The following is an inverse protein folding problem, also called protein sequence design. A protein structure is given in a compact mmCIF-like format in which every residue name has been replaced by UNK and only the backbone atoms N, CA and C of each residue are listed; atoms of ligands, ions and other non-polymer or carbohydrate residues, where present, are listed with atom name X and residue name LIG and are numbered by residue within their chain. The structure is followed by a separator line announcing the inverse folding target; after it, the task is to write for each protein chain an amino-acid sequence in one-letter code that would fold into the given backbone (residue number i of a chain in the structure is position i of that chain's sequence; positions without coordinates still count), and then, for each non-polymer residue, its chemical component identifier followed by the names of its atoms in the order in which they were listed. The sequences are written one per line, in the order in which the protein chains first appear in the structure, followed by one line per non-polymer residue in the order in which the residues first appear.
data_IF_916704023009
#
_entry.id   IF_916704023009
#
_cell.length_a   1.000
_cell.length_b   1.000
_cell.length_c   1.000
_cell.angle_alpha   90.00
_cell.angle_beta   90.00
_cell.angle_gamma   90.00
#
_symmetry.space_group_name_H-M   'P 1'
#
loop_
_entity.id
_entity.type
_entity.pdbx_description
1 polymer ?
#
# COMPACT_ATOMS: atom_id res chain seq x y z
N UNK A 1 -12.54 23.11 8.91
CA UNK A 1 -11.75 23.23 7.87
C UNK A 1 -10.30 21.80 8.78
N UNK A 2 -9.52 21.87 9.57
CA UNK A 2 -8.93 21.12 10.20
C UNK A 2 -9.33 19.52 10.89
N UNK A 3 -10.15 19.83 11.34
CA UNK A 3 -11.42 18.49 12.07
C UNK A 3 -11.35 17.66 10.50
N UNK A 4 -11.94 18.15 9.01
CA UNK A 4 -12.14 17.29 8.31
C UNK A 4 -10.77 16.55 7.77
N UNK A 5 -9.41 17.68 7.93
CA UNK A 5 -8.37 17.27 7.02
C UNK A 5 -7.85 15.80 7.96
N UNK A 6 -7.68 15.92 9.53
CA UNK A 6 -7.72 14.79 10.43
C UNK A 6 -8.27 13.87 10.49
N UNK A 7 -9.56 13.79 10.32
CA UNK A 7 -11.39 13.05 9.73
C UNK A 7 -10.67 12.28 8.45
N UNK A 8 -9.60 12.72 7.80
CA UNK A 8 -9.43 11.72 6.29
C UNK A 8 -7.95 11.57 6.46
N UNK A 9 -6.96 12.43 7.07
CA UNK A 9 -5.19 11.93 7.47
C UNK A 9 -5.64 10.19 7.75
N UNK A 10 -6.12 10.36 8.96
CA UNK A 10 -6.24 9.17 10.39
C UNK A 10 -6.65 8.05 9.60
N UNK A 11 -7.78 7.97 9.01
CA UNK A 11 -8.39 6.16 8.29
C UNK A 11 -7.35 6.33 7.17
N UNK A 12 -6.96 7.25 6.35
CA UNK A 12 -5.70 7.04 5.54
C UNK A 12 -4.86 6.12 5.60
N UNK A 13 -4.36 6.88 6.83
CA UNK A 13 -2.74 6.55 7.53
C UNK A 13 -2.81 4.93 7.62
N UNK A 14 -3.87 4.67 8.76
CA UNK A 14 -4.27 3.70 9.50
C UNK A 14 -4.72 2.51 8.34
N UNK A 15 -5.44 2.41 6.99
CA UNK A 15 -5.35 1.93 5.83
C UNK A 15 -4.15 1.58 5.07
N UNK A 16 -3.25 2.56 5.18
CA UNK A 16 -1.56 2.49 4.71
C UNK A 16 -1.30 1.53 5.45
N UNK A 17 -1.14 1.97 6.97
CA UNK A 17 -0.34 1.19 7.69
C UNK A 17 -0.55 -0.49 8.03
N UNK A 18 -2.08 -0.34 7.54
CA UNK A 18 -2.66 -1.93 7.98
C UNK A 18 -2.37 -2.41 6.67
N UNK A 19 -2.24 -2.19 5.76
CA UNK A 19 -1.84 -2.71 4.46
C UNK A 19 -0.64 -3.53 4.12
N UNK A 20 0.41 -2.23 5.17
CA UNK A 20 1.56 -2.44 4.76
C UNK A 20 2.15 -3.42 5.54
N UNK A 21 1.10 -3.39 6.89
CA UNK A 21 1.63 -4.83 7.77
C UNK A 21 0.82 -6.13 7.30
N UNK A 22 0.22 -5.78 6.34
CA UNK A 22 -0.07 -7.54 6.25
C UNK A 22 0.05 -7.91 4.62
N UNK A 23 1.00 -6.77 4.66
CA UNK A 23 2.29 -7.54 3.00
C UNK A 23 3.46 -7.75 3.76
N UNK A 24 3.91 -7.33 4.70
CA UNK A 24 5.02 -8.00 5.58
C UNK A 24 4.42 -9.21 6.27
N UNK A 25 3.31 -9.61 6.89
CA UNK A 25 3.00 -10.89 7.48
C UNK A 25 2.92 -12.07 6.60
N UNK A 26 2.70 -11.38 5.17
CA UNK A 26 2.72 -12.45 4.02
C UNK A 26 3.68 -12.91 3.68
N UNK A 27 4.73 -11.65 3.77
CA UNK A 27 6.46 -12.14 3.34
C UNK A 27 6.97 -12.94 4.35
N UNK A 28 6.18 -12.96 5.68
CA UNK A 28 7.01 -13.77 6.71
C UNK A 28 6.50 -14.95 6.56
N UNK A 29 5.06 -15.24 6.05
CA UNK A 29 4.62 -16.86 6.22
C UNK A 29 5.03 -17.47 4.48
N UNK A 30 5.93 -16.82 3.80
CA UNK A 30 6.30 -17.22 2.67
C UNK A 30 7.95 -17.43 2.73
N UNK A 31 8.19 -16.82 4.03
CA UNK A 31 9.72 -17.26 4.41
C UNK A 31 10.15 -18.51 5.41
N UNK A 32 8.89 -19.06 5.42
CA UNK A 32 9.11 -20.46 6.10
C UNK A 32 10.13 -21.49 5.21
N UNK A 33 10.04 -21.24 3.58
CA UNK A 33 10.90 -22.24 2.76
C UNK A 33 12.39 -21.58 2.44
N UNK A 34 13.47 -22.24 3.40
CA UNK A 34 14.55 -22.10 3.49
C UNK A 34 15.52 -21.97 2.13
N UNK A 35 14.81 -22.23 0.65
CA UNK A 35 15.09 -22.10 -0.29
C UNK A 35 15.26 -20.62 -0.24
N UNK A 36 13.81 -20.43 -0.43
CA UNK A 36 13.50 -18.50 -0.73
C UNK A 36 13.23 -17.66 0.09
N UNK A 37 13.73 -17.99 1.73
CA UNK A 37 13.67 -17.22 3.10
C UNK A 37 14.12 -15.52 2.88
N UNK A 38 15.36 -15.51 1.99
CA UNK A 38 15.96 -14.20 1.89
C UNK A 38 15.59 -13.39 0.47
N UNK A 39 14.72 -14.25 -0.55
CA UNK A 39 14.33 -13.22 -1.41
C UNK A 39 13.00 -12.78 -1.55
N UNK A 40 11.78 -13.91 -0.18
CA UNK A 40 10.72 -13.27 0.09
C UNK A 40 10.81 -12.27 1.02
N UNK A 41 11.55 -12.21 2.53
CA UNK A 41 12.14 -11.17 3.40
C UNK A 41 12.56 -9.56 2.66
N UNK A 42 13.45 -10.00 1.40
CA UNK A 42 13.87 -8.81 0.71
C UNK A 42 13.05 -7.74 0.02
N UNK A 43 12.00 -9.32 -1.32
CA UNK A 43 10.66 -8.21 -1.30
C UNK A 43 10.04 -7.66 -0.78
N UNK A 44 9.64 -8.23 0.20
CA UNK A 44 8.38 -7.69 1.38
C UNK A 44 8.57 -6.53 1.86
N UNK A 45 10.33 -6.75 2.42
CA UNK A 45 10.75 -5.33 2.95
C UNK A 45 10.56 -3.97 1.79
N UNK A 46 10.74 -4.27 0.38
CA UNK A 46 11.17 -3.78 -0.89
C UNK A 46 9.83 -2.95 -0.78
N UNK A 47 8.40 -3.79 -1.28
CA UNK A 47 7.38 -3.48 -1.59
C UNK A 47 6.54 -2.45 -0.87
N UNK A 48 6.60 -3.18 0.80
CA UNK A 48 6.27 -2.80 1.42
C UNK A 48 6.57 -1.26 1.75
N UNK A 49 7.91 -0.83 1.66
CA UNK A 49 8.28 0.84 1.46
C UNK A 49 8.00 1.16 0.41
N UNK A 50 7.75 1.10 -0.83
CA UNK A 50 7.44 1.85 -1.76
C UNK A 50 5.73 1.99 -1.98
N UNK A 51 5.34 0.88 -0.80
CA UNK A 51 4.09 1.04 -1.42
C UNK A 51 3.50 2.07 -0.12
N UNK A 52 3.92 2.03 1.39
CA UNK A 52 4.02 3.01 2.14
C UNK A 52 4.20 4.49 1.36
N UNK A 53 5.43 4.95 0.76
CA UNK A 53 5.45 5.95 0.20
C UNK A 53 4.97 6.25 -0.78
N UNK A 54 4.32 5.42 -1.74
CA UNK A 54 3.34 6.04 -3.08
C UNK A 54 1.91 6.12 -2.30
N UNK A 55 1.67 5.56 -1.51
CA UNK A 55 0.31 5.25 -0.37
C UNK A 55 0.16 7.10 0.40
N UNK A 56 1.45 7.63 0.95
CA UNK A 56 1.14 8.53 1.99
C UNK A 56 1.23 9.92 0.44
N UNK A 57 2.24 9.95 -0.42
CA UNK A 57 2.17 10.50 -1.67
C UNK A 57 0.60 11.03 -2.62
N UNK A 58 0.32 9.90 -2.75
CA UNK A 58 -1.60 9.73 -3.10
C UNK A 58 -2.75 10.36 -2.08
N UNK A 59 -1.74 9.91 -0.79
CA UNK A 59 -3.12 10.89 0.04
C UNK A 59 -2.71 12.22 -0.16
N UNK A 60 -1.30 13.04 0.26
CA UNK A 60 -1.21 14.21 0.13
C UNK A 60 -1.99 14.65 -1.04
N UNK A 61 -1.62 14.26 -1.84
CA UNK A 61 -2.12 14.85 -3.66
C UNK A 61 -3.30 15.08 -3.38
N UNK A 62 -4.43 14.30 -3.05
CA UNK A 62 -5.77 14.00 -2.71
C UNK A 62 -6.08 15.29 -1.96
N UNK A 63 -5.69 15.45 -0.79
CA UNK A 63 -5.43 15.88 -0.22
C UNK A 63 -5.21 17.91 -0.48
N UNK A 64 -4.36 17.88 -0.85
CA UNK A 64 -3.83 18.86 -1.83
C UNK A 64 -4.78 19.20 -2.71
N UNK A 65 -5.74 18.39 -3.53
CA UNK A 65 -6.22 19.15 -4.42
C UNK A 65 -7.65 19.33 -4.27
N UNK A 66 -8.61 18.72 -3.09
CA UNK A 66 -9.88 18.94 -2.72
C UNK A 66 -9.85 20.46 -1.42
N UNK A 67 -8.54 20.47 -0.95
CA UNK A 67 -8.25 22.04 -0.89
C UNK A 67 -8.06 23.16 -2.07
N UNK A 68 -7.26 23.11 -3.00
CA UNK A 68 -7.56 23.79 -3.85
C UNK A 68 -8.66 24.06 -5.18
N UNK A 69 -9.12 22.63 -5.23
CA UNK A 69 -10.59 23.33 -6.25
C UNK A 69 -11.55 23.90 -5.82
N UNK A 70 -12.24 23.23 -4.67
CA UNK A 70 -13.41 23.94 -3.74
C UNK A 70 -13.37 23.92 -2.37
N UNK A 71 -12.74 24.91 -1.47
CA UNK A 71 -12.96 24.96 -0.38
C UNK A 71 -14.33 25.05 1.02
N UNK A 72 -15.45 25.19 0.14
CA UNK A 72 -16.41 25.53 0.37
C UNK A 72 -17.21 24.21 1.05
N UNK A 73 -17.47 23.44 0.24
CA UNK A 73 -17.44 22.15 0.05
C UNK A 73 -16.51 20.84 -0.11
N UNK A 74 -15.97 20.89 0.79
CA UNK A 74 -14.74 20.25 1.63
C UNK A 74 -15.34 18.81 2.03
N UNK A 75 -16.21 18.84 2.54
CA UNK A 75 -17.33 17.64 3.75
C UNK A 75 -18.26 16.90 1.91
N UNK A 76 -18.41 17.04 1.33
CA UNK A 76 -19.18 16.49 0.02
C UNK A 76 -17.99 15.49 -1.00
N UNK A 77 -16.93 16.19 -1.06
CA UNK A 77 -15.61 15.74 -1.87
C UNK A 77 -14.78 15.07 -1.12
N UNK A 78 -14.78 14.84 0.01
CA UNK A 78 -13.33 14.62 0.55
C UNK A 78 -13.45 12.94 0.66
N UNK A 79 -15.30 12.79 1.19
CA UNK A 79 -15.69 11.34 1.30
C UNK A 79 -15.64 10.39 0.05
N UNK A 80 -15.79 10.77 -1.35
CA UNK A 80 -15.63 9.92 -2.24
C UNK A 80 -14.13 9.95 -2.76
N UNK A 81 -13.23 10.91 -2.84
CA UNK A 81 -11.55 11.21 -2.82
C UNK A 81 -11.54 9.85 -1.50
N UNK A 82 -11.78 9.96 -0.14
CA UNK A 82 -11.23 8.71 0.04
C UNK A 82 -11.66 7.06 -0.12
N UNK A 83 -13.04 7.01 -0.47
CA UNK A 83 -13.31 5.42 -1.44
C UNK A 83 -12.49 6.00 -2.44
N UNK A 84 -12.00 6.34 -3.34
CA UNK A 84 -11.03 6.24 -4.56
C UNK A 84 -9.75 5.80 -4.00
N UNK A 85 -9.40 6.58 -3.30
CA UNK A 85 -7.42 6.55 -2.38
C UNK A 85 -7.86 4.75 -1.82
N UNK A 86 -8.81 4.48 -0.93
CA UNK A 86 -9.19 2.80 -0.61
C UNK A 86 -9.03 2.16 -1.88
N UNK A 87 -9.96 2.33 -2.53
CA UNK A 87 -9.90 1.64 -3.72
C UNK A 87 -8.67 1.48 -4.46
N UNK A 88 -7.62 2.87 -5.06
CA UNK A 88 -6.06 2.76 -5.20
C UNK A 88 -4.95 1.95 -4.77
N UNK A 89 -5.36 2.08 -3.11
CA UNK A 89 -4.33 1.46 -2.25
C UNK A 89 -4.75 -0.05 -2.11
N UNK A 90 -5.60 -0.54 -2.40
CA UNK A 90 -6.62 -1.87 -2.13
C UNK A 90 -5.80 -2.73 -3.70
N UNK A 91 -6.04 -1.88 -4.46
CA UNK A 91 -5.62 -2.21 -5.78
C UNK A 91 -3.90 -2.77 -6.30
N UNK A 92 -3.29 -1.71 -5.54
CA UNK A 92 -1.82 -1.16 -5.43
C UNK A 92 -1.14 -2.32 -4.48
N UNK A 93 -2.19 -2.70 -3.05
CA UNK A 93 -1.77 -3.65 -2.54
C UNK A 93 -2.22 -5.49 -3.02
N UNK A 94 -2.94 -5.66 -3.61
CA UNK A 94 -3.05 -6.72 -3.93
C UNK A 94 -2.07 -7.11 -5.54
N UNK A 95 -1.54 -6.14 -6.29
CA UNK A 95 -0.21 -6.35 -7.16
C UNK A 95 0.80 -6.89 -6.45
N UNK A 96 0.96 -5.79 -5.04
CA UNK A 96 2.00 -6.38 -4.18
C UNK A 96 2.53 -7.85 -3.93
N UNK A 97 1.10 -8.28 -3.88
CA UNK A 97 1.08 -9.57 -3.15
C UNK A 97 1.29 -10.42 -4.05
N UNK A 98 0.23 -10.04 -5.40
CA UNK A 98 0.98 -10.77 -6.27
C UNK A 98 2.42 -11.15 -6.67
N UNK A 99 3.09 -9.98 -6.75
CA UNK A 99 4.70 -9.79 -6.99
C UNK A 99 5.23 -10.23 -5.96
N UNK A 100 5.28 -10.50 -5.00
CA UNK A 100 5.49 -11.24 -3.61
C UNK A 100 5.49 -12.30 -4.21
N UNK A 101 4.72 -13.09 -4.72
CA UNK A 101 4.19 -14.76 -4.90
C UNK A 101 5.24 -14.86 -5.63
N UNK A 102 4.88 -14.33 -6.76
CA UNK A 102 6.15 -14.29 -8.22
C UNK A 102 7.33 -14.44 -7.92
N UNK A 103 8.09 -13.51 -7.29
CA UNK A 103 9.53 -13.55 -6.39
C UNK A 103 9.90 -14.57 -5.77
N UNK A 104 8.89 -15.20 -4.81
CA UNK A 104 9.17 -16.28 -3.90
C UNK A 104 9.08 -17.55 -4.78
N UNK A 105 8.35 -17.55 -5.84
CA UNK A 105 8.30 -18.90 -6.57
C UNK A 105 9.69 -18.98 -7.20
N UNK A 106 9.98 -18.36 -8.24
CA UNK A 106 11.17 -18.10 -9.02
C UNK A 106 12.22 -18.51 -7.76
N UNK A 107 12.59 -18.07 -6.47
CA UNK A 107 13.53 -18.23 -5.45
C UNK A 107 13.76 -19.48 -5.36
N UNK A 108 12.15 -20.13 -5.11
CA UNK A 108 12.05 -21.16 -4.80
C UNK A 108 12.54 -22.45 -6.05
N UNK A 109 12.35 -22.06 -7.36
CA UNK A 109 12.73 -22.90 -8.13
C UNK A 109 13.81 -22.45 -8.97
N UNK A 110 14.78 -22.23 -8.82
CA UNK A 110 15.89 -21.84 -9.56
C UNK A 110 16.66 -22.52 -10.77
N UNK A 111 15.65 -23.24 -11.40
CA UNK A 111 15.76 -23.97 -12.75
C UNK A 111 15.42 -23.25 -13.86
N UNK A 112 14.57 -22.16 -13.48
CA UNK A 112 14.00 -21.18 -14.39
C UNK A 112 14.75 -20.10 -14.54
N UNK A 113 16.07 -20.10 -14.27
CA UNK A 113 16.46 -18.75 -13.45
C UNK A 113 17.87 -18.52 -14.72
N UNK A 114 18.45 -20.03 -15.63
CA UNK A 114 18.92 -19.85 -16.44
C UNK A 114 18.44 -19.52 -18.24
#
# INVERSE_FOLDING_TARGET
MFSYLVAYFVPSMAIVMGLAFMIFKIGDRLSDCPASKTAAKVGAMTIATSFVTIGFGGVLIIAAFCIGLMPERLHVVLVPALGLAALCLGLGFTHAVASLRDITARAANPVIAE
#
